data_IF_371885928438
#
_entry.id   IF_371885928438
#
_cell.length_a   1.000
_cell.length_b   1.000
_cell.length_c   1.000
_cell.angle_alpha   90.00
_cell.angle_beta   90.00
_cell.angle_gamma   90.00
#
_symmetry.space_group_name_H-M   'P 1'
#
loop_
_entity.id
_entity.type
_entity.pdbx_description
1 polymer ?
#
# COMPACT_ATOMS: atom_id res chain seq x y z
N UNK A 1 9.09 -1.19 23.12
CA UNK A 1 8.44 -1.25 21.42
C UNK A 1 8.96 -2.24 20.76
N UNK A 2 8.33 -3.18 20.48
CA UNK A 2 8.68 -4.21 19.93
C UNK A 2 8.20 -3.89 18.22
N UNK A 3 9.40 -4.42 17.61
CA UNK A 3 9.52 -3.66 16.05
C UNK A 3 8.70 -4.44 15.40
N UNK A 4 7.25 -4.07 14.72
CA UNK A 4 6.09 -4.74 14.06
C UNK A 4 7.12 -4.93 12.29
N UNK A 5 8.22 -4.44 12.04
CA UNK A 5 8.04 -4.73 10.44
C UNK A 5 8.88 -5.95 10.51
N UNK A 6 9.01 -6.76 11.22
CA UNK A 6 9.56 -8.08 10.56
C UNK A 6 8.27 -9.13 9.41
N UNK A 7 7.38 -8.78 9.43
CA UNK A 7 5.70 -8.84 8.62
C UNK A 7 6.41 -8.57 7.10
N UNK A 8 6.39 -7.54 6.81
CA UNK A 8 6.61 -7.31 4.66
C UNK A 8 7.81 -7.81 4.85
N UNK A 9 9.19 -7.85 5.68
CA UNK A 9 10.12 -8.48 5.47
C UNK A 9 10.31 -10.37 5.30
N UNK A 10 9.24 -10.55 6.41
CA UNK A 10 8.95 -11.85 6.23
C UNK A 10 8.32 -11.99 4.75
N UNK A 11 7.55 -11.79 4.68
CA UNK A 11 6.66 -12.01 2.87
C UNK A 11 7.41 -11.97 2.02
N UNK A 12 8.73 -10.96 1.76
CA UNK A 12 9.39 -10.97 1.14
C UNK A 12 10.71 -12.29 1.48
N UNK A 13 10.93 -13.04 2.83
CA UNK A 13 11.89 -13.47 2.65
C UNK A 13 11.07 -14.70 3.18
N UNK A 14 10.10 -15.51 2.69
CA UNK A 14 9.45 -16.70 3.11
C UNK A 14 10.14 -17.72 1.99
N UNK A 15 9.94 -18.81 2.16
CA UNK A 15 11.21 -20.08 1.66
C UNK A 15 11.36 -20.09 -0.05
N UNK A 16 10.46 -19.34 -0.59
CA UNK A 16 10.00 -19.74 -2.35
C UNK A 16 11.01 -17.95 -2.56
N UNK A 17 11.38 -16.88 -2.19
CA UNK A 17 11.63 -15.91 -2.71
C UNK A 17 13.03 -16.20 -3.04
N UNK A 18 13.72 -16.16 -4.18
CA UNK A 18 15.16 -15.31 -4.22
C UNK A 18 15.64 -14.45 -3.19
N UNK A 19 16.39 -14.72 -2.65
CA UNK A 19 17.08 -13.81 -1.43
C UNK A 19 17.26 -12.44 -1.99
N UNK A 20 16.12 -11.66 -0.89
CA UNK A 20 16.80 -10.22 -1.23
C UNK A 20 18.46 -9.77 -1.17
N UNK A 21 18.70 -9.31 -2.24
CA UNK A 21 19.78 -8.53 -1.94
C UNK A 21 20.44 -7.71 -0.33
N UNK A 22 21.77 -8.73 -0.19
CA UNK A 22 21.69 -7.37 1.11
C UNK A 22 21.26 -6.16 1.45
N UNK A 23 21.37 -5.70 0.17
CA UNK A 23 21.26 -4.31 0.20
C UNK A 23 19.75 -3.87 0.09
N UNK A 24 18.52 -4.76 -0.57
CA UNK A 24 17.61 -4.56 -0.27
C UNK A 24 17.02 -5.10 1.10
N UNK A 25 17.41 -5.69 1.61
CA UNK A 25 16.90 -6.16 3.35
C UNK A 25 17.29 -4.48 3.93
N UNK A 26 19.01 -4.25 3.94
CA UNK A 26 19.04 -2.82 4.69
C UNK A 26 18.24 -1.92 4.06
N UNK A 27 17.80 -1.86 3.43
CA UNK A 27 16.84 -0.66 2.93
C UNK A 27 14.99 -1.18 3.25
N UNK A 28 14.90 -2.05 3.90
CA UNK A 28 13.78 -2.40 3.60
C UNK A 28 13.65 -1.95 5.50
N UNK A 29 15.23 -2.39 6.16
CA UNK A 29 15.11 -1.76 7.21
C UNK A 29 14.81 -0.60 7.85
N UNK A 30 14.91 0.51 6.81
CA UNK A 30 14.46 1.62 6.70
C UNK A 30 13.56 2.31 6.49
N UNK A 31 13.08 1.55 5.42
CA UNK A 31 11.62 2.47 5.04
C UNK A 31 10.32 2.07 6.34
N UNK A 32 9.30 3.36 6.30
CA UNK A 32 8.46 2.74 6.86
C UNK A 32 7.41 2.20 6.12
N UNK A 33 5.95 1.42 6.03
CA UNK A 33 5.04 1.49 5.69
C UNK A 33 3.58 2.13 6.61
N UNK A 34 3.30 2.73 5.87
CA UNK A 34 1.52 2.78 6.58
C UNK A 34 0.63 2.51 6.15
N UNK A 35 -0.34 1.53 6.22
CA UNK A 35 -1.35 1.25 5.10
C UNK A 35 -2.27 2.57 5.88
N UNK A 36 -3.02 3.51 4.78
CA UNK A 36 -4.38 4.34 5.02
C UNK A 36 -5.45 3.48 5.32
N UNK A 37 -6.76 3.15 5.94
CA UNK A 37 -7.99 2.71 5.48
C UNK A 37 -9.00 3.08 6.46
N UNK A 38 -9.82 2.40 5.54
CA UNK A 38 -11.40 3.17 6.42
C UNK A 38 -11.96 1.56 6.55
N UNK A 39 -13.38 1.69 7.48
CA UNK A 39 -14.60 0.73 7.17
C UNK A 39 -15.24 0.97 6.36
N UNK A 40 -15.32 2.39 5.97
CA UNK A 40 -16.30 3.04 5.29
C UNK A 40 -16.21 3.63 3.56
N UNK A 41 -16.53 3.42 2.92
CA UNK A 41 -16.07 4.66 1.86
C UNK A 41 -16.73 5.89 1.83
N UNK A 42 -15.94 7.00 1.14
CA UNK A 42 -16.04 7.81 1.29
C UNK A 42 -15.81 9.03 2.66
N UNK A 43 -15.38 8.41 2.72
CA UNK A 43 -14.63 9.25 4.78
C UNK A 43 -13.46 10.08 4.62
N UNK A 44 -12.24 10.19 3.19
CA UNK A 44 -11.92 11.01 2.78
C UNK A 44 -10.55 10.67 2.81
N UNK A 45 -10.19 8.77 3.32
CA UNK A 45 -8.67 7.98 3.13
C UNK A 45 -8.39 8.50 2.29
N UNK A 46 -8.43 7.97 0.68
CA UNK A 46 -7.28 8.81 -0.17
C UNK A 46 -6.92 10.12 -0.20
N UNK A 47 -7.90 11.11 0.43
CA UNK A 47 -7.54 12.73 0.41
C UNK A 47 -6.67 12.92 2.18
N UNK A 48 -6.73 11.80 2.46
CA UNK A 48 -5.87 11.93 4.11
C UNK A 48 -4.29 11.68 3.53
N UNK A 49 -4.33 10.52 2.92
CA UNK A 49 -3.16 9.72 2.20
C UNK A 49 -1.87 10.92 1.52
N UNK A 50 -3.19 11.25 0.66
CA UNK A 50 -2.29 12.16 -0.88
C UNK A 50 -2.02 13.56 0.15
N UNK A 51 -2.35 14.15 0.94
CA UNK A 51 -2.40 14.97 1.62
C UNK A 51 -0.76 15.32 2.74
N UNK A 52 -0.89 13.92 2.83
CA UNK A 52 -0.13 13.59 4.23
C UNK A 52 1.60 13.65 3.55
N UNK A 53 1.08 12.43 2.24
CA UNK A 53 2.49 11.98 1.34
C UNK A 53 2.93 13.82 0.74
N UNK A 54 2.21 14.59 0.59
CA UNK A 54 2.69 15.77 0.29
C UNK A 54 3.35 16.68 1.45
N UNK A 55 2.67 16.75 2.62
CA UNK A 55 3.30 17.25 3.58
C UNK A 55 4.65 16.45 4.01
N UNK A 56 4.45 14.92 4.42
CA UNK A 56 6.14 14.82 4.24
C UNK A 56 6.80 14.65 3.49
N UNK A 57 6.66 14.91 2.05
CA UNK A 57 7.46 15.39 1.35
C UNK A 57 8.23 16.42 0.95
N UNK A 58 7.33 17.60 1.70
CA UNK A 58 7.57 19.02 2.34
C UNK A 58 8.84 18.98 3.25
N UNK A 59 8.62 18.02 4.11
CA UNK A 59 9.69 17.93 5.25
C UNK A 59 10.83 17.04 4.76
N UNK A 60 11.27 16.62 3.64
CA UNK A 60 12.48 16.25 2.82
C UNK A 60 12.46 14.53 3.49
N UNK A 61 11.28 14.22 3.42
CA UNK A 61 10.67 12.81 3.31
C UNK A 61 10.90 12.15 1.80
N UNK A 62 11.42 11.15 0.90
CA UNK A 62 10.77 10.70 -0.01
C UNK A 62 9.63 9.63 0.28
N UNK A 63 8.92 10.00 -0.27
CA UNK A 63 7.31 9.58 -0.13
C UNK A 63 6.76 8.39 -1.01
N UNK A 64 6.48 7.45 -1.00
CA UNK A 64 5.59 7.02 -2.60
C UNK A 64 4.36 6.66 -2.20
N UNK A 65 3.73 6.89 -2.43
CA UNK A 65 1.96 6.81 -2.29
C UNK A 65 1.73 5.14 -3.59
N UNK A 66 1.30 4.15 -2.69
CA UNK A 66 0.56 2.82 -3.73
C UNK A 66 -0.99 2.95 -3.26
N UNK A 67 -1.23 3.04 -4.36
CA UNK A 67 -2.98 2.86 -4.49
C UNK A 67 -3.44 1.39 -4.92
N UNK A 68 -4.00 0.87 -3.41
CA UNK A 68 -4.37 -0.21 -3.26
C UNK A 68 -5.60 -0.36 -3.74
N UNK A 69 -6.57 0.94 -4.23
CA UNK A 69 -8.17 0.45 -4.42
C UNK A 69 -8.29 0.20 -6.06
N UNK A 70 -7.62 -0.93 -6.11
CA UNK A 70 -7.86 -1.91 -7.53
C UNK A 70 -9.08 -1.39 -8.48
N UNK A 71 -9.87 -0.90 -7.77
CA UNK A 71 -11.29 -0.81 -7.81
C UNK A 71 -11.81 0.46 -8.45
N UNK A 72 -11.44 1.27 -7.80
CA UNK A 72 -11.98 3.10 -7.41
C UNK A 72 -10.43 3.50 -7.52
N UNK A 73 -9.58 3.64 -8.08
CA UNK A 73 -8.41 4.17 -8.08
C UNK A 73 -8.41 5.40 -7.83
N UNK A 74 -8.13 6.97 -7.10
CA UNK A 74 -8.31 7.79 -7.02
C UNK A 74 -6.99 8.72 -6.82
N UNK A 75 -5.66 8.27 -6.89
CA UNK A 75 -4.91 9.19 -5.79
C UNK A 75 -4.19 9.89 -7.44
N UNK A 76 -4.52 9.24 -8.64
CA UNK A 76 -3.78 10.16 -9.71
C UNK A 76 -5.06 11.20 -10.01
N UNK A 77 -6.21 11.33 -10.02
CA UNK A 77 -7.10 12.60 -10.06
C UNK A 77 -6.73 13.38 -8.42
N UNK A 78 -6.43 13.44 -7.96
CA UNK A 78 -5.96 14.06 -6.55
C UNK A 78 -4.53 14.86 -6.98
N UNK A 79 -3.85 14.06 -7.52
CA UNK A 79 -2.08 14.45 -7.76
C UNK A 79 -2.57 15.46 -8.78
N UNK A 80 -3.57 15.22 -9.49
CA UNK A 80 -3.62 15.84 -11.41
C UNK A 80 -2.35 15.62 -12.18
N UNK A 81 -2.37 13.99 -12.12
CA UNK A 81 -1.63 13.42 -12.62
C UNK A 81 -2.40 11.85 -13.72
N UNK A 82 -1.65 11.46 -14.96
CA UNK A 82 -2.42 10.51 -15.15
C UNK A 82 -0.90 9.35 -15.25
N UNK A 83 -1.41 8.50 -14.54
CA UNK A 83 -0.51 6.83 -15.02
C UNK A 83 -0.91 6.08 -16.28
N UNK A 84 0.10 6.02 -17.05
CA UNK A 84 -0.05 4.89 -18.11
C UNK A 84 -0.29 3.80 -18.17
N UNK A 85 0.46 3.21 -16.47
CA UNK A 85 0.62 1.61 -16.31
C UNK A 85 0.15 1.67 -15.01
N UNK A 86 -0.38 0.46 -14.47
CA UNK A 86 -0.90 0.88 -12.87
C UNK A 86 -0.40 -0.59 -12.46
N UNK A 87 -0.26 -0.62 -10.53
CA UNK A 87 0.00 -1.15 -9.54
C UNK A 87 -0.21 -2.97 -10.67
N UNK A 88 -1.26 -3.80 -11.22
CA UNK A 88 -1.51 -5.15 -11.62
C UNK A 88 -0.52 -4.59 -13.00
N UNK A 89 -0.11 -4.00 -14.04
CA UNK A 89 0.59 -4.27 -14.56
C UNK A 89 2.08 -5.08 -14.34
N UNK A 90 2.61 -4.89 -13.15
CA UNK A 90 3.59 -5.57 -12.43
C UNK A 90 3.55 -6.86 -12.75
N UNK A 91 2.25 -7.76 -12.50
CA UNK A 91 2.17 -8.75 -13.06
C UNK A 91 2.72 -9.40 -14.41
N UNK A 92 3.12 -8.55 -15.26
CA UNK A 92 3.91 -9.07 -16.31
C UNK A 92 5.45 -9.16 -16.38
N UNK A 93 5.50 -10.12 -16.65
CA UNK A 93 6.94 -10.49 -16.32
C UNK A 93 8.21 -8.98 -17.02
N UNK A 94 7.99 -8.62 -18.07
CA UNK A 94 8.49 -7.73 -18.56
C UNK A 94 8.27 -6.02 -18.23
N UNK A 95 7.37 -6.02 -17.27
CA UNK A 95 6.94 -4.81 -16.69
C UNK A 95 8.25 -4.74 -15.24
N UNK A 96 8.41 -3.39 -15.24
CA UNK A 96 9.48 -3.08 -14.08
C UNK A 96 8.88 -2.04 -13.44
N UNK A 97 9.01 -1.88 -12.18
CA UNK A 97 8.82 -0.65 -11.19
C UNK A 97 8.72 0.73 -11.49
N UNK A 98 10.32 0.86 -12.42
CA UNK A 98 10.27 2.39 -13.19
C UNK A 98 9.01 2.59 -14.11
N UNK A 99 8.22 1.74 -14.57
CA UNK A 99 7.46 1.89 -15.25
C UNK A 99 5.70 2.13 -15.22
N UNK A 100 6.05 2.11 -13.96
CA UNK A 100 4.37 2.15 -13.14
C UNK A 100 4.71 3.10 -11.93
N UNK A 101 5.50 3.66 -11.93
CA UNK A 101 6.04 4.65 -10.70
C UNK A 101 5.88 5.70 -11.64
N UNK A 102 5.20 7.27 -10.94
CA UNK A 102 4.74 8.49 -11.95
C UNK A 102 5.44 9.04 -10.41
N UNK A 103 6.15 10.52 -10.83
CA UNK A 103 6.73 11.76 -9.86
C UNK A 103 5.85 12.58 -10.48
N UNK A 104 5.00 12.86 -9.16
CA UNK A 104 4.81 14.28 -9.39
C UNK A 104 5.21 15.79 -9.41
N UNK A 105 4.14 16.94 -9.71
CA UNK A 105 4.62 18.26 -8.98
C UNK A 105 5.21 18.71 -8.07
N UNK A 106 4.56 17.97 -7.04
CA UNK A 106 4.88 18.01 -5.61
C UNK A 106 6.33 17.40 -5.12
N UNK A 107 6.81 16.80 -6.16
CA UNK A 107 8.07 15.36 -5.88
C UNK A 107 7.51 14.35 -5.03
N UNK A 108 6.41 14.10 -5.11
CA UNK A 108 5.45 12.86 -4.42
C UNK A 108 5.76 11.78 -5.33
N UNK A 109 6.16 10.54 -5.31
CA UNK A 109 5.98 9.44 -6.11
C UNK A 109 4.46 8.70 -5.85
N UNK A 110 3.90 7.96 -7.27
CA UNK A 110 2.66 7.38 -6.82
C UNK A 110 2.63 5.71 -7.67
N UNK A 111 2.01 4.96 -7.42
CA UNK A 111 1.84 3.91 -8.47
C UNK A 111 0.38 4.23 -8.31
N UNK A 112 -0.28 4.01 -9.76
CA UNK A 112 -2.15 3.95 -9.72
C UNK A 112 -2.37 2.57 -9.44
N UNK A 113 -3.41 2.15 -8.69
CA UNK A 113 -4.34 1.42 -8.61
C UNK A 113 -4.67 1.00 -9.51
N UNK A 114 -5.08 1.88 -10.72
CA UNK A 114 -5.58 1.47 -11.40
C UNK A 114 -7.21 1.50 -11.72
N UNK A 115 -8.60 1.41 -12.83
CA UNK A 115 -9.45 1.68 -12.73
C UNK A 115 -9.90 1.06 -13.81
N UNK A 116 -11.49 0.11 -13.54
CA UNK A 116 -11.92 -1.02 -14.13
C UNK A 116 -11.99 -2.16 -14.83
N UNK A 117 -11.17 -2.78 -13.98
CA UNK A 117 -9.98 -4.10 -13.99
C UNK A 117 -10.86 -5.13 -12.87
N UNK A 118 -12.04 -5.87 -13.36
CA UNK A 118 -12.86 -6.61 -12.57
C UNK A 118 -11.87 -7.41 -12.20
N UNK A 119 -10.35 -7.58 -12.78
CA UNK A 119 -9.89 -9.28 -12.69
C UNK A 119 -9.09 -9.14 -11.37
N UNK A 120 -8.86 -7.55 -10.85
CA UNK A 120 -8.77 -6.81 -9.85
C UNK A 120 -8.80 -7.71 -8.38
N UNK A 121 -10.20 -8.82 -7.99
CA UNK A 121 -10.66 -9.13 -7.23
C UNK A 121 -9.72 -10.18 -6.30
N UNK A 122 -9.08 -11.01 -7.36
CA UNK A 122 -8.55 -12.41 -7.07
C UNK A 122 -7.01 -12.70 -7.74
N UNK A 123 -5.60 -12.45 -7.32
CA UNK A 123 -4.66 -12.85 -7.70
C UNK A 123 -4.04 -14.11 -7.34
N UNK A 124 -3.56 -15.31 -7.52
CA UNK A 124 -3.39 -16.27 -7.23
C UNK A 124 -2.06 -16.02 -6.51
N UNK A 125 -1.70 -17.41 -5.79
CA UNK A 125 -0.32 -17.01 -4.48
C UNK A 125 0.97 -16.84 -5.75
N UNK A 126 1.02 -17.29 -6.59
CA UNK A 126 2.22 -17.05 -7.48
C UNK A 126 1.91 -15.60 -8.33
N UNK A 127 1.11 -14.83 -8.45
CA UNK A 127 0.81 -13.32 -8.65
C UNK A 127 1.60 -12.22 -7.71
N UNK A 128 0.66 -12.83 -6.31
CA UNK A 128 1.32 -12.32 -4.86
C UNK A 128 2.53 -12.45 -4.75
N UNK A 129 3.38 -13.49 -5.09
CA UNK A 129 4.78 -13.22 -4.86
C UNK A 129 4.95 -12.40 -5.69
N UNK A 130 4.56 -12.83 -7.07
CA UNK A 130 5.94 -11.81 -7.79
C UNK A 130 5.90 -9.98 -8.10
N UNK A 131 4.38 -9.55 -7.08
CA UNK A 131 3.99 -8.76 -6.66
C UNK A 131 4.76 -8.28 -5.98
N UNK A 132 4.94 -9.01 -4.66
CA UNK A 132 5.42 -8.74 -3.37
C UNK A 132 7.20 -8.62 -3.85
N UNK A 133 7.58 -9.39 -4.68
CA UNK A 133 8.95 -9.26 -5.12
C UNK A 133 9.41 -7.92 -5.58
N UNK A 134 8.57 -7.43 -6.96
CA UNK A 134 8.95 -6.70 -7.77
C UNK A 134 8.46 -5.24 -6.71
N UNK A 135 7.79 -5.09 -5.64
CA UNK A 135 7.39 -3.83 -4.75
C UNK A 135 8.74 -4.39 -4.05
N UNK A 136 9.29 -4.72 -4.04
CA UNK A 136 10.86 -4.95 -2.58
C UNK A 136 11.59 -3.92 -3.34
N UNK A 137 11.19 -3.64 -4.44
CA UNK A 137 12.59 -2.81 -5.43
C UNK A 137 12.14 -1.16 -4.61
N UNK A 138 10.75 -0.70 -3.88
CA UNK A 138 10.27 0.07 -3.51
C UNK A 138 10.77 0.92 -2.64
N UNK A 139 11.49 0.01 -1.58
CA UNK A 139 12.35 0.15 -0.01
C UNK A 139 14.11 0.95 -0.81
N UNK A 140 14.11 0.90 -1.82
CA UNK A 140 15.58 2.20 -1.94
C UNK A 140 15.10 3.38 -2.82
N UNK A 141 13.80 3.59 -2.57
CA UNK A 141 13.54 4.86 -3.14
C UNK A 141 13.16 5.76 -2.46
N UNK A 142 11.93 5.15 -1.31
CA UNK A 142 11.11 6.05 -0.45
C UNK A 142 11.66 5.37 0.82
N UNK A 143 11.74 6.46 1.67
CA UNK A 143 11.83 6.82 3.33
C UNK A 143 10.53 6.43 4.03
N UNK A 144 9.11 6.02 3.24
CA UNK A 144 8.03 6.19 3.88
C UNK A 144 7.27 6.00 2.48
N UNK A 145 6.20 4.90 2.63
CA UNK A 145 5.61 4.30 2.15
C UNK A 145 3.97 4.36 2.51
N UNK A 146 3.29 4.81 1.94
CA UNK A 146 2.37 5.33 2.03
C UNK A 146 0.50 4.22 1.49
N UNK A 147 0.14 3.13 1.94
CA UNK A 147 -0.83 2.53 1.27
C UNK A 147 -1.78 2.83 1.33
N UNK A 148 -2.84 3.44 0.11
CA UNK A 148 -4.13 3.54 0.09
C UNK A 148 -5.02 2.20 -0.79
N UNK A 149 -5.30 2.03 0.68
CA UNK A 149 -6.22 0.79 0.65
C UNK A 149 -7.81 1.07 0.10
N UNK A 150 -8.64 -0.16 -0.02
CA UNK A 150 -9.97 -0.12 -0.46
C UNK A 150 -10.53 0.73 0.82
N UNK A 151 -11.94 0.78 0.97
CA UNK A 151 -12.57 0.62 1.99
C UNK A 151 -13.03 -1.18 2.45
N UNK A 152 -13.51 -1.11 3.89
CA UNK A 152 -14.07 -2.40 4.32
C UNK A 152 -13.08 -3.53 4.65
N UNK A 153 -13.52 -4.48 4.59
CA UNK A 153 -12.89 -6.24 5.26
C UNK A 153 -12.10 -6.87 4.42
N UNK A 154 -12.42 -6.57 2.75
CA UNK A 154 -11.97 -7.15 1.88
C UNK A 154 -10.50 -8.13 1.89
N UNK A 155 -10.83 -9.19 1.63
CA UNK A 155 -9.24 -10.14 1.70
C UNK A 155 -8.18 -8.89 1.28
N UNK A 156 -8.11 -8.31 0.13
CA UNK A 156 -6.81 -7.61 -0.39
C UNK A 156 -6.38 -6.34 0.42
N UNK A 157 -7.52 -5.64 1.13
CA UNK A 157 -7.93 -4.73 1.95
C UNK A 157 -7.02 -5.47 3.42
N UNK A 158 -7.51 -6.44 3.57
CA UNK A 158 -6.66 -6.93 4.91
C UNK A 158 -5.24 -7.14 4.80
N UNK A 159 -5.13 -8.08 3.83
CA UNK A 159 -3.74 -8.16 3.12
C UNK A 159 -2.86 -6.86 3.26
N UNK A 160 -2.90 -6.01 2.75
CA UNK A 160 -2.35 -4.57 3.24
C UNK A 160 -1.87 -4.19 4.13
N UNK A 161 -2.83 -4.14 4.94
CA UNK A 161 -3.17 -3.40 6.41
C UNK A 161 -1.99 -4.42 7.57
N UNK A 162 -2.16 -5.97 7.32
CA UNK A 162 -1.35 -7.28 7.89
C UNK A 162 0.31 -6.91 7.44
N UNK A 163 0.58 -6.26 6.18
CA UNK A 163 1.65 -6.22 5.27
C UNK A 163 2.25 -5.26 6.26
N UNK A 164 1.51 -3.93 6.43
CA UNK A 164 1.53 -2.33 6.89
C UNK A 164 3.14 -2.63 8.48
N UNK A 165 3.33 -1.97 8.53
CA UNK A 165 4.06 -1.40 9.83
C UNK A 165 3.03 -0.45 10.90
N UNK A 166 2.47 0.15 10.42
CA UNK A 166 1.41 1.23 10.85
C UNK A 166 -0.11 1.05 10.19
N UNK A 167 -1.22 1.43 11.08
CA UNK A 167 -2.24 1.46 10.34
C UNK A 167 -3.10 2.79 10.42
N UNK A 168 -3.02 3.39 9.61
CA UNK A 168 -3.91 5.10 9.63
C UNK A 168 -5.57 4.57 9.39
N UNK A 169 -6.23 4.01 10.65
CA UNK A 169 -8.02 4.24 10.59
C UNK A 169 -8.80 5.22 10.34
N UNK A 170 -9.38 5.99 9.30
CA UNK A 170 -9.73 6.98 8.87
C UNK A 170 -11.06 6.15 9.19
N UNK A 171 -11.75 7.56 10.11
CA UNK A 171 -13.72 7.46 10.10
C UNK A 171 -13.84 9.06 10.59
N UNK A 172 -15.02 8.72 10.46
CA UNK A 172 -16.19 10.08 10.64
C UNK A 172 -16.50 10.09 11.89
N UNK A 173 -17.54 11.17 12.36
CA UNK A 173 -18.01 10.66 13.54
C UNK A 173 -19.70 10.09 13.74
N UNK A 174 -19.64 10.14 12.07
CA UNK A 174 -20.78 9.00 12.09
C UNK A 174 -21.04 7.42 12.80
N UNK A 175 -22.33 7.58 13.52
CA UNK A 175 -22.47 6.12 13.80
C UNK A 175 -21.94 4.73 13.16
N UNK A 176 -22.55 4.56 11.77
CA UNK A 176 -22.19 3.56 10.97
C UNK A 176 -20.81 3.60 10.82
N UNK A 177 -19.78 4.83 10.40
CA UNK A 177 -18.54 5.02 10.30
C UNK A 177 -17.81 4.31 11.37
N UNK A 178 -18.78 4.72 12.44
CA UNK A 178 -17.34 4.18 14.01
C UNK A 178 -17.80 2.92 13.92
N UNK A 179 -18.66 2.13 13.67
CA UNK A 179 -19.09 0.99 13.99
C UNK A 179 -18.07 0.08 12.85
N UNK A 180 -18.41 0.01 11.82
CA UNK A 180 -17.20 -0.16 10.24
C UNK A 180 -15.97 -0.21 10.67
N UNK A 181 -15.28 1.07 11.07
CA UNK A 181 -13.84 0.97 11.51
C UNK A 181 -13.64 0.30 12.95
N UNK A 182 -14.48 0.05 13.89
CA UNK A 182 -14.54 -1.11 14.82
C UNK A 182 -14.42 -2.55 14.22
N UNK A 183 -15.32 -2.90 13.29
CA UNK A 183 -15.01 -3.85 12.49
C UNK A 183 -13.65 -4.11 11.69
N UNK A 184 -13.22 -3.06 11.31
CA UNK A 184 -12.10 -3.30 10.84
C UNK A 184 -10.61 -3.32 12.01
N UNK A 185 -10.88 -2.85 13.16
CA UNK A 185 -9.86 -2.81 14.30
C UNK A 185 -10.27 -4.25 14.79
N UNK A 186 -11.43 -4.94 14.52
CA UNK A 186 -11.70 -6.67 15.53
C UNK A 186 -10.80 -7.39 14.46
N UNK A 187 -11.31 -7.20 13.25
CA UNK A 187 -10.76 -7.93 12.39
C UNK A 187 -9.15 -8.07 12.03
N UNK A 188 -8.33 -6.82 12.00
CA UNK A 188 -6.85 -6.66 11.97
C UNK A 188 -6.55 -7.51 13.20
N UNK A 189 -7.68 -7.17 14.76
CA UNK A 189 -6.57 -8.04 16.09
C UNK A 189 -6.47 -9.50 15.88
N UNK A 190 -7.54 -10.24 15.18
CA UNK A 190 -7.77 -11.33 15.05
C UNK A 190 -7.15 -11.94 14.05
N UNK A 191 -6.69 -11.38 12.25
CA UNK A 191 -5.95 -11.92 12.06
C UNK A 191 -4.53 -11.59 12.53
N UNK A 192 -4.18 -10.80 13.21
CA UNK A 192 -2.62 -10.27 13.47
C UNK A 192 -2.26 -11.62 14.62
N UNK A 193 -3.28 -11.87 15.40
CA UNK A 193 -2.86 -13.08 16.53
C UNK A 193 -2.78 -14.63 15.83
N UNK A 194 -3.40 -14.95 14.72
CA UNK A 194 -3.30 -16.34 13.90
C UNK A 194 -2.01 -16.33 13.04
N UNK A 195 -0.81 -15.51 13.55
CA UNK A 195 -0.23 -15.28 12.60
C UNK A 195 1.50 -15.55 13.55
#
# INVERSE_FOLDING_TARGET
MTDQAPRLRQMVSSETAVPASLAQAEAWANVRVIAVTSGKGGVGKTNLAVNLAIALQQRGHRVLVIDADLGMANVDILLGTTSRRHLLDLLQPEVKLDDVIVETVHGVQYISGGSGIEKALEYDHAEKVMLQQKLADCAVRADLILVDTGAGLGRNVMDFILAADEVLLVTTPEPTSLTDAYAVMKAYSIYATQK
#
